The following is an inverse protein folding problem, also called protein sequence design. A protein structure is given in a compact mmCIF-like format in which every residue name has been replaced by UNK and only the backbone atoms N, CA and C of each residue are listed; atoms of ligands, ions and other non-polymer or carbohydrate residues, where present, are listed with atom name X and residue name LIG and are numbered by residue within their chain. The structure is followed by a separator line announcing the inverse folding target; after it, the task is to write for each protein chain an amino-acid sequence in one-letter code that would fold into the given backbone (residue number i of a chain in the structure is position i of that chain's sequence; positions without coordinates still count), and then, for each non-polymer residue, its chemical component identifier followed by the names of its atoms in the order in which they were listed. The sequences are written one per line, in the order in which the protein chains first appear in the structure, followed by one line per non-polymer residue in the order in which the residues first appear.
data_IF_021584061181
#
_entry.id   IF_021584061181
#
_cell.length_a   1.000
_cell.length_b   1.000
_cell.length_c   1.000
_cell.angle_alpha   90.00
_cell.angle_beta   90.00
_cell.angle_gamma   90.00
#
_symmetry.space_group_name_H-M   'P 1'
#
loop_
_entity.id
_entity.type
_entity.pdbx_description
1 polymer ?
#
# COMPACT_ATOMS: atom_id res chain seq x y z
N UNK A 1 -29.79 -34.88 -28.82
CA UNK A 1 -30.18 -34.15 -28.59
C UNK A 1 -29.32 -32.74 -28.51
N UNK A 2 -28.81 -31.95 -29.23
CA UNK A 2 -27.92 -30.68 -28.41
C UNK A 2 -28.64 -29.71 -27.49
N UNK A 3 -27.62 -29.50 -26.52
CA UNK A 3 -28.06 -28.05 -25.77
C UNK A 3 -27.36 -27.49 -26.29
N UNK A 4 -27.86 -25.87 -27.71
CA UNK A 4 -27.38 -25.04 -27.76
C UNK A 4 -27.33 -24.18 -26.71
N UNK A 5 -26.47 -23.20 -26.54
CA UNK A 5 -26.59 -21.77 -26.25
C UNK A 5 -25.17 -21.16 -25.44
N UNK A 6 -24.32 -20.87 -26.29
CA UNK A 6 -23.66 -19.40 -25.94
C UNK A 6 -23.94 -18.73 -26.70
N UNK A 7 -24.80 -18.32 -26.76
CA UNK A 7 -25.80 -17.45 -27.42
C UNK A 7 -24.88 -16.13 -27.02
N UNK A 8 -24.77 -15.03 -28.24
CA UNK A 8 -23.84 -13.97 -27.75
C UNK A 8 -25.44 -12.67 -26.68
N UNK A 9 -24.81 -12.19 -25.94
CA UNK A 9 -26.23 -11.04 -25.92
C UNK A 9 -26.07 -10.04 -26.49
N UNK A 10 -26.55 -10.15 -27.35
CA UNK A 10 -27.31 -8.88 -28.34
C UNK A 10 -27.75 -8.18 -27.30
N UNK A 11 -26.35 -7.31 -26.46
CA UNK A 11 -26.62 -5.83 -25.75
C UNK A 11 -26.45 -4.80 -26.89
N UNK A 12 -27.94 -4.43 -26.86
CA UNK A 12 -28.22 -2.80 -27.96
C UNK A 12 -27.35 -2.04 -27.47
N UNK A 13 -25.81 -1.62 -27.86
CA UNK A 13 -24.88 -0.94 -27.98
C UNK A 13 -23.58 -1.44 -27.26
N UNK A 14 -23.62 -2.66 -27.09
CA UNK A 14 -22.34 -2.91 -27.53
C UNK A 14 -21.04 -3.02 -28.93
N UNK A 15 -20.31 -2.13 -28.53
CA UNK A 15 -19.20 -2.09 -29.64
C UNK A 15 -18.63 -3.02 -29.92
N UNK A 16 -18.01 -3.40 -31.47
CA UNK A 16 -17.27 -4.46 -31.87
C UNK A 16 -16.09 -4.84 -30.83
N UNK A 17 -15.37 -5.74 -31.01
CA UNK A 17 -14.12 -6.06 -30.31
C UNK A 17 -12.93 -4.81 -31.05
N UNK A 18 -11.97 -3.89 -30.37
CA UNK A 18 -11.03 -3.69 -31.31
C UNK A 18 -10.50 -4.65 -32.35
N UNK A 19 -9.91 -4.53 -33.65
CA UNK A 19 -8.64 -5.43 -33.99
C UNK A 19 -7.96 -5.21 -33.59
N UNK A 20 -7.18 -6.48 -33.67
CA UNK A 20 -6.43 -7.21 -32.49
C UNK A 20 -6.50 -6.75 -31.61
N UNK A 21 -7.75 -7.23 -30.51
CA UNK A 21 -7.96 -7.38 -29.10
C UNK A 21 -8.55 -8.76 -29.16
N UNK A 22 -8.81 -9.19 -27.44
CA UNK A 22 -9.51 -10.30 -27.25
C UNK A 22 -10.89 -9.88 -27.72
N UNK A 23 -11.68 -11.16 -28.21
CA UNK A 23 -12.94 -11.10 -28.22
C UNK A 23 -14.04 -11.07 -27.25
N UNK A 24 -13.28 -11.25 -26.18
CA UNK A 24 -14.17 -11.92 -24.86
C UNK A 24 -14.83 -10.30 -24.64
N UNK A 25 -16.03 -11.01 -24.04
CA UNK A 25 -16.87 -8.99 -23.18
C UNK A 25 -16.98 -9.72 -21.83
N UNK A 26 -16.82 -8.74 -21.16
CA UNK A 26 -16.29 -8.48 -19.59
C UNK A 26 -17.34 -8.14 -19.26
N UNK A 27 -18.50 -8.81 -18.56
CA UNK A 27 -19.86 -8.39 -18.31
C UNK A 27 -19.53 -7.47 -17.03
N UNK A 28 -18.78 -8.26 -15.99
CA UNK A 28 -18.78 -6.88 -15.13
C UNK A 28 -18.07 -5.74 -14.87
N UNK A 29 -17.85 -5.31 -16.46
CA UNK A 29 -16.91 -4.22 -16.81
C UNK A 29 -17.55 -3.44 -17.70
N UNK A 30 -19.10 -4.07 -18.17
CA UNK A 30 -19.25 -3.81 -19.49
C UNK A 30 -18.17 -3.51 -20.78
N UNK A 31 -17.38 -4.08 -21.29
CA UNK A 31 -16.60 -3.87 -22.69
C UNK A 31 -15.69 -4.73 -22.16
N UNK A 32 -15.54 -5.11 -24.50
CA UNK A 32 -14.12 -6.28 -24.45
C UNK A 32 -13.34 -6.53 -23.63
N UNK A 33 -12.24 -7.09 -23.16
CA UNK A 33 -11.35 -7.49 -22.94
C UNK A 33 -10.31 -6.74 -23.90
N UNK A 34 -9.40 -6.05 -23.30
CA UNK A 34 -7.97 -4.76 -24.25
C UNK A 34 -7.02 -6.23 -24.25
N UNK A 35 -6.86 -7.22 -24.02
CA UNK A 35 -5.45 -7.87 -23.83
C UNK A 35 -5.54 -8.42 -25.61
N UNK A 36 -3.79 -8.66 -25.68
CA UNK A 36 -3.65 -8.92 -27.20
C UNK A 36 -3.73 -10.35 -27.56
N UNK A 37 -4.50 -10.96 -28.43
CA UNK A 37 -4.55 -12.14 -28.48
C UNK A 37 -3.22 -13.05 -29.02
N UNK A 38 -2.97 -13.79 -29.12
CA UNK A 38 -1.63 -14.35 -30.19
C UNK A 38 -1.79 -14.89 -31.64
N UNK A 39 -1.15 -14.26 -32.40
CA UNK A 39 -1.37 -15.06 -33.94
C UNK A 39 -2.59 -15.35 -34.29
N UNK A 40 -3.57 -15.28 -34.97
CA UNK A 40 -4.05 -16.57 -35.56
C UNK A 40 -5.23 -16.85 -35.12
N UNK A 41 -5.05 -16.59 -33.64
CA UNK A 41 -6.58 -16.55 -31.84
C UNK A 41 -7.29 -15.24 -32.25
N UNK A 42 -8.02 -15.58 -31.75
CA UNK A 42 -9.42 -14.72 -31.18
C UNK A 42 -9.24 -14.22 -29.95
N UNK A 43 -8.86 -14.88 -29.07
CA UNK A 43 -8.72 -14.61 -27.63
C UNK A 43 -7.33 -14.55 -26.84
N UNK A 44 -7.57 -13.54 -26.27
CA UNK A 44 -6.16 -13.62 -25.12
C UNK A 44 -5.83 -14.56 -24.35
N UNK A 45 -4.32 -14.86 -23.68
CA UNK A 45 -4.10 -16.52 -23.01
C UNK A 45 -5.39 -16.81 -21.83
N UNK A 46 -6.03 -15.40 -21.00
CA UNK A 46 -6.74 -15.96 -20.14
C UNK A 46 -8.39 -16.22 -20.48
N UNK A 47 -8.94 -16.03 -21.79
CA UNK A 47 -9.59 -16.52 -22.35
C UNK A 47 -9.95 -17.17 -23.17
N UNK A 48 -8.61 -17.78 -24.04
CA UNK A 48 -8.59 -18.62 -25.02
C UNK A 48 -8.96 -20.33 -24.79
N UNK A 49 -9.62 -20.19 -23.24
CA UNK A 49 -10.52 -21.66 -23.16
C UNK A 49 -11.92 -21.66 -23.63
N UNK A 50 -12.30 -20.64 -24.22
CA UNK A 50 -13.47 -20.24 -25.37
C UNK A 50 -13.27 -20.76 -26.89
N UNK A 51 -12.39 -21.15 -26.93
CA UNK A 51 -11.76 -21.50 -28.51
C UNK A 51 -11.78 -22.82 -28.55
N UNK A 52 -12.91 -23.70 -29.38
CA UNK A 52 -12.62 -25.23 -29.57
C UNK A 52 -11.37 -25.72 -30.09
N UNK A 53 -10.41 -25.21 -30.37
CA UNK A 53 -9.12 -26.10 -30.73
C UNK A 53 -8.02 -25.57 -29.86
N UNK A 54 -7.96 -25.70 -28.97
CA UNK A 54 -7.61 -25.87 -27.48
C UNK A 54 -7.33 -26.86 -26.54
N UNK A 55 -6.82 -27.66 -27.08
CA UNK A 55 -6.75 -29.22 -26.21
C UNK A 55 -5.87 -29.13 -24.99
N UNK A 56 -5.52 -27.83 -24.58
CA UNK A 56 -4.85 -27.97 -23.23
C UNK A 56 -5.91 -27.53 -22.25
N UNK A 57 -5.72 -28.46 -21.59
CA UNK A 57 -6.63 -28.20 -20.28
C UNK A 57 -6.32 -26.89 -19.33
N UNK A 58 -7.37 -26.40 -18.60
CA UNK A 58 -7.07 -25.31 -17.80
C UNK A 58 -7.99 -26.19 -16.33
N UNK A 59 -6.66 -26.00 -15.03
CA UNK A 59 -7.61 -26.20 -14.33
C UNK A 59 -7.81 -25.08 -12.95
N UNK A 60 -8.64 -25.13 -11.81
CA UNK A 60 -8.43 -24.49 -10.94
C UNK A 60 -6.93 -24.86 -10.36
N UNK A 61 -6.21 -23.16 -9.69
CA UNK A 61 -5.56 -23.57 -8.89
C UNK A 61 -5.60 -23.76 -7.93
N UNK A 62 -4.64 -25.12 -7.01
CA UNK A 62 -4.64 -25.87 -5.91
C UNK A 62 -4.57 -24.93 -4.60
N UNK A 63 -3.53 -23.68 -5.14
CA UNK A 63 -2.91 -22.98 -3.82
C UNK A 63 -4.15 -21.83 -3.74
N UNK A 64 -5.16 -21.66 -4.60
CA UNK A 64 -6.21 -20.05 -5.00
C UNK A 64 -7.38 -20.49 -6.01
N UNK A 65 -8.65 -20.95 -5.85
CA UNK A 65 -9.19 -21.31 -6.67
C UNK A 65 -9.95 -20.13 -7.38
N UNK A 66 -9.12 -19.00 -6.86
CA UNK A 66 -9.46 -17.46 -7.83
C UNK A 66 -9.33 -16.96 -9.22
N UNK A 67 -7.98 -18.41 -9.42
CA UNK A 67 -7.35 -17.90 -10.77
C UNK A 67 -7.05 -19.61 -11.34
N UNK A 68 -7.24 -19.59 -12.73
CA UNK A 68 -7.03 -20.85 -13.38
C UNK A 68 -5.65 -21.10 -14.18
N UNK A 69 -5.81 -22.27 -14.07
CA UNK A 69 -3.92 -22.62 -14.91
C UNK A 69 -3.77 -23.85 -15.83
N UNK A 70 -2.95 -23.99 -16.68
CA UNK A 70 -3.00 -24.91 -17.51
C UNK A 70 -2.17 -26.27 -16.81
N UNK A 71 -2.93 -27.46 -16.84
CA UNK A 71 -2.98 -28.46 -15.97
C UNK A 71 -1.69 -29.01 -16.36
N UNK A 72 -0.92 -29.11 -17.58
CA UNK A 72 0.66 -29.28 -18.52
C UNK A 72 1.79 -28.53 -17.50
N UNK A 73 1.05 -27.22 -17.09
CA UNK A 73 1.87 -26.23 -16.62
C UNK A 73 1.76 -26.00 -15.08
N UNK A 74 1.14 -27.14 -13.93
CA UNK A 74 0.91 -26.50 -12.88
C UNK A 74 1.91 -27.06 -12.38
N UNK A 75 3.13 -27.90 -12.47
CA UNK A 75 4.20 -27.78 -11.43
C UNK A 75 4.66 -26.56 -11.47
N UNK A 76 5.24 -26.04 -13.03
CA UNK A 76 6.08 -24.80 -12.86
C UNK A 76 5.16 -23.10 -12.06
N UNK A 77 4.08 -23.81 -12.28
CA UNK A 77 3.09 -22.91 -11.59
C UNK A 77 3.04 -22.68 -10.07
N UNK A 78 2.60 -23.89 -9.76
CA UNK A 78 3.10 -24.18 -7.80
C UNK A 78 4.73 -23.44 -7.74
N UNK A 79 5.51 -22.89 -8.44
CA UNK A 79 7.04 -22.38 -7.66
C UNK A 79 6.95 -21.10 -8.17
N UNK A 80 5.90 -20.89 -8.76
CA UNK A 80 6.18 -19.19 -9.15
C UNK A 80 4.55 -18.28 -8.82
N UNK A 81 3.62 -19.15 -7.81
CA UNK A 81 1.96 -18.92 -7.50
C UNK A 81 2.11 -17.49 -6.53
N UNK A 82 1.21 -16.80 -6.80
CA UNK A 82 1.38 -15.45 -5.96
C UNK A 82 0.89 -16.17 -4.59
N UNK A 83 0.04 -17.00 -4.63
CA UNK A 83 -0.60 -17.55 -3.45
C UNK A 83 0.04 -18.84 -2.97
N UNK A 84 1.15 -19.15 -3.11
CA UNK A 84 2.09 -19.68 -2.12
C UNK A 84 2.57 -19.21 -1.23
N UNK A 85 2.59 -19.84 -0.01
CA UNK A 85 3.34 -19.86 1.28
C UNK A 85 4.50 -19.36 1.39
N UNK A 86 5.08 -18.05 1.14
CA UNK A 86 6.43 -17.65 1.30
C UNK A 86 7.34 -17.97 2.74
N UNK A 87 8.61 -18.53 3.01
CA UNK A 87 9.12 -18.32 4.21
C UNK A 87 8.93 -17.48 4.85
N UNK A 88 8.34 -17.29 5.82
CA UNK A 88 8.51 -15.98 6.58
C UNK A 88 9.66 -15.87 7.22
N UNK A 89 10.24 -14.28 6.49
CA UNK A 89 11.29 -14.04 6.78
C UNK A 89 11.51 -13.44 8.54
N UNK A 90 13.13 -13.24 9.09
CA UNK A 90 13.34 -13.20 10.54
C UNK A 90 12.73 -12.15 11.04
N UNK A 91 12.32 -11.25 10.75
CA UNK A 91 11.68 -9.68 10.94
C UNK A 91 10.07 -9.90 11.14
N UNK A 92 9.53 -11.22 11.00
CA UNK A 92 8.02 -11.50 11.24
C UNK A 92 7.70 -12.16 12.65
N UNK A 93 7.11 -11.64 13.11
CA UNK A 93 6.69 -12.77 14.57
C UNK A 93 5.31 -12.23 14.03
N UNK A 94 3.84 -13.47 14.86
CA UNK A 94 2.85 -13.18 14.42
C UNK A 94 1.96 -12.44 15.09
N UNK A 95 1.31 -11.24 15.36
CA UNK A 95 0.64 -10.54 15.82
C UNK A 95 1.38 -9.85 16.99
N UNK A 96 2.57 -9.35 16.93
CA UNK A 96 3.44 -8.75 17.64
C UNK A 96 2.82 -7.21 18.23
N UNK A 97 2.54 -6.64 16.86
CA UNK A 97 1.38 -5.66 17.41
C UNK A 97 0.17 -5.12 16.79
N UNK A 98 -0.70 -6.13 16.85
CA UNK A 98 -2.04 -6.83 16.52
C UNK A 98 -2.78 -6.11 17.74
N UNK A 99 -1.58 -5.93 18.93
CA UNK A 99 -2.80 -4.85 20.05
C UNK A 99 -3.63 -6.21 20.74
N UNK A 100 -3.75 -5.95 21.80
CA UNK A 100 -4.29 -7.11 22.89
C UNK A 100 -5.42 -7.85 22.37
N UNK A 101 -5.88 -8.63 21.72
CA UNK A 101 -7.32 -9.21 21.54
C UNK A 101 -8.16 -8.55 22.67
N UNK A 102 -7.99 -8.50 23.59
CA UNK A 102 -8.59 -9.02 25.29
C UNK A 102 -8.82 -7.14 25.87
N UNK A 103 -8.37 -6.19 25.03
CA UNK A 103 -8.68 -4.79 26.02
C UNK A 103 -10.08 -4.73 25.37
N UNK A 104 -10.78 -5.00 26.70
CA UNK A 104 -12.19 -5.27 27.02
C UNK A 104 -13.31 -4.26 25.85
N UNK A 105 -13.74 -5.22 24.72
CA UNK A 105 -15.08 -4.91 24.55
C UNK A 105 -15.72 -4.97 25.90
N UNK A 106 -15.51 -3.45 26.55
CA UNK A 106 -16.39 -2.70 27.59
C UNK A 106 -17.61 -3.09 26.64
N UNK A 107 -18.68 -3.64 26.69
CA UNK A 107 -20.43 -3.15 26.16
C UNK A 107 -19.98 -1.86 25.81
N UNK A 108 -19.74 -0.98 24.97
CA UNK A 108 -20.50 0.62 24.67
C UNK A 108 -21.80 -0.03 24.88
N UNK A 109 -22.40 -0.07 25.41
CA UNK A 109 -23.80 0.48 25.45
C UNK A 109 -23.99 2.11 25.21
N UNK A 110 -24.29 1.97 24.04
CA UNK A 110 -24.36 3.58 23.42
C UNK A 110 -26.07 3.83 23.96
N UNK A 111 -25.62 4.63 24.84
CA UNK A 111 -27.06 5.08 25.66
C UNK A 111 -26.94 6.50 24.57
N UNK A 112 -28.39 6.98 23.49
CA UNK A 112 -28.52 8.03 23.34
C UNK A 112 -28.72 9.18 24.14
N UNK A 113 -28.27 10.33 24.17
CA UNK A 113 -28.14 11.21 24.63
C UNK A 113 -29.54 11.86 25.75
N UNK A 114 -30.62 11.28 24.70
CA UNK A 114 -31.72 11.41 24.65
C UNK A 114 -32.24 10.61 26.10
N UNK A 115 -32.10 9.54 26.06
CA UNK A 115 -32.25 8.73 27.24
C UNK A 115 -31.74 8.89 28.42
N UNK A 116 -31.10 10.83 28.79
CA UNK A 116 -30.71 10.73 29.76
C UNK A 116 -31.35 11.72 30.30
N UNK A 117 -31.55 11.50 32.04
CA UNK A 117 -32.65 12.78 32.86
C UNK A 117 -31.59 14.12 32.41
N UNK A 118 -32.83 15.24 33.07
CA UNK A 118 -31.65 16.41 33.17
C UNK A 118 -30.71 16.52 33.92
N UNK A 119 -30.46 16.09 34.64
CA UNK A 119 -30.00 16.19 36.45
C UNK A 119 -28.58 15.34 35.87
N UNK A 120 -28.80 14.49 34.58
CA UNK A 120 -27.09 13.59 34.53
C UNK A 120 -26.79 14.00 33.05
N UNK A 121 -27.19 15.26 32.28
CA UNK A 121 -26.70 15.46 31.20
C UNK A 121 -26.36 16.60 31.86
N UNK A 122 -27.01 17.66 33.01
CA UNK A 122 -25.76 18.61 33.81
C UNK A 122 -25.29 18.25 34.23
N UNK A 123 -24.85 17.00 34.98
CA UNK A 123 -23.65 16.39 35.42
C UNK A 123 -22.45 16.28 34.57
N UNK A 124 -22.86 15.48 33.39
CA UNK A 124 -21.55 15.45 32.28
C UNK A 124 -21.40 16.91 31.81
N UNK A 125 -22.45 17.75 31.66
CA UNK A 125 -22.23 19.08 31.06
C UNK A 125 -20.92 19.73 31.86
N UNK A 126 -20.66 19.48 33.32
CA UNK A 126 -19.93 20.09 34.59
C UNK A 126 -18.91 19.02 34.17
N UNK A 127 -18.42 17.93 34.21
CA UNK A 127 -17.23 17.20 33.55
C UNK A 127 -16.37 17.65 32.65
N UNK A 128 -17.21 17.86 31.55
CA UNK A 128 -16.98 18.26 30.35
C UNK A 128 -16.19 19.43 30.37
N UNK A 129 -17.21 20.20 30.82
CA UNK A 129 -16.58 21.67 31.36
C UNK A 129 -14.87 21.88 32.33
N UNK A 130 -15.31 21.08 33.35
CA UNK A 130 -14.17 20.69 34.12
C UNK A 130 -12.62 20.07 33.05
N UNK A 131 -12.98 19.35 32.83
CA UNK A 131 -12.03 18.58 32.17
C UNK A 131 -11.48 19.46 30.55
N UNK A 132 -12.01 20.27 29.94
CA UNK A 132 -12.15 21.31 29.31
C UNK A 132 -11.00 22.44 30.01
N UNK A 133 -11.08 22.86 30.80
CA UNK A 133 -10.78 23.71 31.55
C UNK A 133 -8.65 23.64 31.65
N UNK A 134 -8.70 22.71 31.55
CA UNK A 134 -7.02 22.18 31.27
C UNK A 134 -6.77 22.14 29.83
N UNK A 135 -7.37 21.97 28.93
CA UNK A 135 -7.28 22.07 27.37
C UNK A 135 -6.81 23.27 27.01
N UNK A 136 -6.26 24.15 27.54
CA UNK A 136 -6.44 25.59 26.90
C UNK A 136 -5.11 25.65 26.45
N UNK A 137 -4.83 24.80 25.84
CA UNK A 137 -3.77 25.54 24.05
C UNK A 137 -4.34 25.01 22.76
N UNK A 138 -4.77 27.10 21.99
CA UNK A 138 -4.77 27.08 21.06
C UNK A 138 -3.54 26.22 20.34
N UNK A 139 -3.87 24.88 19.62
CA UNK A 139 -2.81 24.59 18.88
C UNK A 139 -2.32 25.05 18.02
N UNK A 140 -1.49 26.04 17.73
CA UNK A 140 -1.09 26.52 16.38
C UNK A 140 -0.30 25.22 16.03
N UNK A 141 -1.31 24.90 14.86
CA UNK A 141 -0.79 23.68 13.78
C UNK A 141 0.06 24.39 12.72
N UNK A 142 1.17 24.86 12.74
CA UNK A 142 1.89 25.54 11.74
C UNK A 142 2.11 24.82 10.33
N UNK A 143 1.14 24.79 9.43
CA UNK A 143 1.89 24.36 7.93
C UNK A 143 3.03 24.87 7.95
N UNK A 144 4.18 23.79 7.45
CA UNK A 144 5.36 24.26 7.23
C UNK A 144 5.42 23.90 6.13
N UNK A 145 6.61 24.19 5.24
CA UNK A 145 6.80 24.14 4.04
C UNK A 145 8.55 23.45 4.03
N UNK A 146 8.77 22.62 2.86
CA UNK A 146 10.15 22.43 2.15
C UNK A 146 10.83 22.41 0.93
N UNK A 147 11.65 22.90 1.05
CA UNK A 147 12.64 23.82 -0.23
C UNK A 147 12.97 21.89 -1.13
N UNK A 148 13.05 20.96 -0.83
CA UNK A 148 12.83 19.97 -1.86
C UNK A 148 11.41 19.40 -2.67
N UNK A 149 10.50 19.85 -2.34
CA UNK A 149 8.96 19.94 -3.05
C UNK A 149 8.76 21.40 -3.24
N UNK A 150 9.33 22.46 -3.02
CA UNK A 150 9.19 23.88 -3.90
C UNK A 150 8.94 23.61 -5.27
N UNK A 151 9.33 23.07 -6.26
CA UNK A 151 9.18 22.52 -7.75
C UNK A 151 7.96 21.60 -7.64
N UNK A 152 7.40 21.07 -7.58
CA UNK A 152 7.04 20.07 -7.78
C UNK A 152 5.63 20.27 -7.26
N UNK A 153 5.40 20.98 -5.93
CA UNK A 153 4.52 22.05 -5.68
C UNK A 153 3.61 23.07 -6.23
N UNK A 154 4.48 23.82 -7.16
CA UNK A 154 4.33 24.57 -8.37
C UNK A 154 4.11 24.20 -9.70
N UNK A 155 4.14 22.75 -9.79
CA UNK A 155 4.20 22.11 -11.32
C UNK A 155 2.31 22.21 -11.65
N UNK A 156 2.28 22.75 -12.40
CA UNK A 156 0.70 23.34 -12.97
C UNK A 156 -0.37 21.81 -13.45
N UNK A 157 0.66 21.07 -13.71
CA UNK A 157 0.17 19.49 -14.40
C UNK A 157 -0.27 18.65 -13.16
N UNK A 158 0.21 19.09 -12.39
CA UNK A 158 -0.81 18.36 -10.86
C UNK A 158 -1.94 18.29 -10.59
N UNK A 159 -2.66 17.23 -10.57
CA UNK A 159 -3.88 17.48 -9.91
C UNK A 159 -4.55 17.47 -8.59
N UNK A 160 -5.67 17.77 -8.02
CA UNK A 160 -5.88 18.17 -6.76
C UNK A 160 -5.48 17.21 -5.84
N UNK A 161 -5.76 16.19 -5.83
CA UNK A 161 -5.66 15.14 -5.25
C UNK A 161 -3.55 14.92 -4.64
N UNK A 162 -3.03 14.86 -5.84
CA UNK A 162 -1.50 15.14 -5.97
C UNK A 162 -1.26 16.22 -5.50
N UNK A 163 -1.56 17.87 -5.61
CA UNK A 163 -1.13 18.10 -4.86
C UNK A 163 -1.42 18.45 -2.96
N UNK A 164 -2.75 17.71 -3.16
CA UNK A 164 -2.73 17.69 -1.31
C UNK A 164 -1.93 16.68 -1.01
N UNK A 165 -1.26 15.84 -0.76
CA UNK A 165 0.10 14.49 -0.58
C UNK A 165 1.24 15.38 -0.37
N UNK A 166 1.59 16.46 -1.52
CA UNK A 166 2.67 16.71 -1.63
C UNK A 166 3.22 17.81 -0.70
N UNK A 167 1.45 18.76 -0.35
CA UNK A 167 1.71 19.56 0.53
C UNK A 167 1.61 19.41 1.76
N UNK A 168 1.00 17.66 2.32
CA UNK A 168 1.35 17.06 3.46
C UNK A 168 2.77 16.25 3.57
N UNK A 169 3.54 16.26 2.61
CA UNK A 169 4.92 15.79 2.68
C UNK A 169 5.67 17.10 2.69
N UNK A 170 5.41 17.87 2.31
CA UNK A 170 6.36 19.20 2.44
C UNK A 170 6.39 19.80 3.89
N UNK A 171 4.81 19.67 4.77
CA UNK A 171 5.08 20.31 5.72
C UNK A 171 5.72 18.86 6.79
N UNK A 172 5.56 17.97 6.47
CA UNK A 172 6.06 16.69 7.15
C UNK A 172 8.02 17.32 7.30
N UNK A 173 8.37 17.73 6.15
CA UNK A 173 9.73 17.63 6.25
C UNK A 173 10.25 19.07 6.78
N UNK A 174 8.77 19.92 6.74
CA UNK A 174 9.33 21.29 7.12
C UNK A 174 9.61 21.17 8.85
N UNK A 175 8.89 20.13 9.05
CA UNK A 175 8.66 19.61 10.61
C UNK A 175 9.82 18.81 11.46
N UNK A 176 10.44 18.24 10.24
CA UNK A 176 11.61 17.55 10.57
C UNK A 176 12.44 18.09 10.28
N UNK A 177 12.85 19.12 9.78
CA UNK A 177 13.95 20.32 9.90
C UNK A 177 14.05 21.52 10.57
N UNK A 178 12.88 21.73 11.22
CA UNK A 178 12.60 22.64 12.40
C UNK A 178 12.84 21.88 13.63
N UNK A 179 12.59 20.69 13.56
CA UNK A 179 13.20 19.72 14.89
C UNK A 179 14.62 19.19 14.59
N UNK A 180 15.58 19.51 13.64
CA UNK A 180 16.78 18.94 13.54
C UNK A 180 16.77 17.13 13.11
N UNK A 181 15.79 16.67 12.95
CA UNK A 181 16.03 15.39 12.32
C UNK A 181 16.27 14.91 11.28
N UNK A 182 16.37 15.89 10.60
CA UNK A 182 17.20 15.44 8.91
C UNK A 182 18.71 15.89 8.95
N UNK A 183 19.02 14.60 9.61
CA UNK A 183 20.71 15.09 9.03
C UNK A 183 21.59 13.20 8.84
N UNK A 184 22.64 13.46 9.39
CA UNK A 184 23.53 11.96 8.96
C UNK A 184 23.31 10.80 9.81
N UNK A 185 23.61 9.74 9.43
CA UNK A 185 23.75 8.51 10.50
C UNK A 185 22.28 8.18 11.13
N UNK A 186 21.20 8.61 10.61
CA UNK A 186 19.91 8.57 10.84
C UNK A 186 19.31 6.84 9.88
N UNK A 187 18.36 5.92 10.40
CA UNK A 187 17.24 5.41 9.84
C UNK A 187 16.40 5.79 9.65
N UNK A 188 15.58 6.03 8.55
CA UNK A 188 14.38 6.55 8.27
C UNK A 188 13.37 5.35 8.01
N UNK A 189 12.24 4.82 8.89
CA UNK A 189 11.43 4.18 8.70
C UNK A 189 9.95 4.35 7.86
N UNK A 190 9.75 4.26 7.32
CA UNK A 190 8.48 4.86 6.55
C UNK A 190 7.06 3.25 6.44
N UNK A 191 6.67 3.41 7.68
CA UNK A 191 5.32 2.65 7.55
C UNK A 191 3.98 2.79 6.82
N UNK A 192 3.70 1.71 5.94
CA UNK A 192 2.95 1.88 4.79
C UNK A 192 3.14 2.50 3.69
N UNK A 193 4.95 2.06 3.57
CA UNK A 193 5.28 3.35 2.32
C UNK A 193 4.99 3.25 1.02
N UNK A 194 3.94 2.17 0.67
CA UNK A 194 3.33 2.56 -0.80
C UNK A 194 4.53 2.37 -1.81
N UNK A 195 4.24 3.57 -2.71
CA UNK A 195 4.97 4.37 -3.68
C UNK A 195 6.44 4.71 -2.63
N UNK A 196 6.58 4.50 -1.56
CA UNK A 196 7.93 5.80 -1.20
C UNK A 196 8.26 7.08 -1.62
N UNK A 197 7.28 7.64 -1.52
CA UNK A 197 7.73 8.70 -2.03
C UNK A 197 7.91 10.19 -0.84
N UNK A 198 7.81 9.36 0.40
CA UNK A 198 8.29 10.14 1.32
C UNK A 198 9.64 10.42 1.31
N UNK A 199 10.13 8.92 2.22
CA UNK A 199 11.36 8.58 2.33
C UNK A 199 12.36 9.05 0.68
N UNK A 200 12.01 8.99 -0.60
CA UNK A 200 12.47 9.53 -1.55
C UNK A 200 12.62 11.14 -1.37
N UNK A 201 11.20 12.35 -0.57
CA UNK A 201 11.82 13.51 -0.50
C UNK A 201 12.48 13.70 0.54
N UNK A 202 12.87 12.95 1.54
CA UNK A 202 13.41 13.18 2.71
C UNK A 202 14.96 12.51 1.89
N UNK A 203 14.69 11.70 1.32
CA UNK A 203 16.95 11.38 0.71
C UNK A 203 16.76 12.63 -0.49
N UNK A 204 15.75 13.40 -0.95
CA UNK A 204 15.98 14.43 -1.93
C UNK A 204 16.72 15.53 -0.55
N UNK A 205 15.81 16.21 0.47
CA UNK A 205 16.32 17.34 1.19
C UNK A 205 17.71 16.46 2.41
N UNK A 206 18.37 15.63 2.08
CA UNK A 206 19.54 15.02 2.00
C UNK A 206 20.36 14.55 1.50
N UNK A 207 19.85 15.41 0.21
CA UNK A 207 21.49 14.83 -0.81
C UNK A 207 22.68 15.26 -0.42
N UNK A 208 23.12 15.85 0.01
CA UNK A 208 24.22 16.05 0.90
C UNK A 208 24.93 15.41 1.92
N UNK A 209 23.89 14.59 2.39
CA UNK A 209 24.30 13.92 3.88
C UNK A 209 24.58 12.82 3.72
N UNK A 210 25.87 12.13 4.08
CA UNK A 210 26.51 10.53 3.74
C UNK A 210 25.67 9.90 5.51
N UNK A 211 25.96 8.39 4.92
CA UNK A 211 25.71 7.88 5.82
C UNK A 211 24.13 7.70 5.98
N UNK A 212 23.11 8.01 5.36
CA UNK A 212 21.68 7.38 5.65
C UNK A 212 20.54 6.05 5.24
N UNK A 213 20.29 6.11 6.09
CA UNK A 213 19.06 4.34 5.61
C UNK A 213 17.79 4.61 5.68
N UNK A 214 17.22 3.97 4.89
CA UNK A 214 15.69 3.84 5.03
C UNK A 214 15.30 2.59 4.70
N UNK A 215 14.15 2.45 5.29
CA UNK A 215 13.82 1.69 5.90
C UNK A 215 11.93 1.39 5.32
N UNK A 216 11.83 0.50 4.01
CA UNK A 216 10.50 0.86 3.61
C UNK A 216 9.43 -0.14 3.87
N UNK A 217 8.22 0.06 5.04
CA UNK A 217 7.69 -1.37 5.33
C UNK A 217 6.27 -1.16 4.67
N UNK A 218 6.14 -2.54 3.53
CA UNK A 218 4.83 -2.72 3.19
C UNK A 218 4.28 -3.95 2.68
N UNK A 219 2.76 -3.77 2.87
CA UNK A 219 1.96 -5.42 2.85
C UNK A 219 1.98 -6.02 1.15
N UNK A 220 1.62 -4.66 0.59
CA UNK A 220 1.46 -4.73 -0.81
C UNK A 220 2.81 -5.43 -2.08
N UNK A 221 2.69 -5.43 -2.54
CA UNK A 221 3.48 -6.42 -3.95
C UNK A 221 3.71 -5.05 -5.07
N UNK A 222 2.60 -4.16 -4.97
CA UNK A 222 2.60 -3.44 -5.89
C UNK A 222 3.84 -2.76 -6.72
N UNK A 223 3.70 -3.12 -7.88
CA UNK A 223 5.52 -2.23 -8.61
C UNK A 223 5.37 -0.66 -8.18
N UNK A 224 6.82 -1.30 -7.65
CA UNK A 224 7.61 0.03 -6.90
C UNK A 224 8.28 1.63 -7.66
N UNK A 225 7.53 2.07 -8.71
CA UNK A 225 7.92 3.12 -9.41
C UNK A 225 9.16 3.94 -8.92
N UNK A 226 9.49 4.11 -7.91
CA UNK A 226 10.63 5.17 -7.26
C UNK A 226 11.86 4.21 -6.80
N UNK A 227 11.79 2.66 -6.44
CA UNK A 227 12.61 2.50 -6.57
C UNK A 227 14.40 2.16 -7.33
N UNK A 228 13.77 2.38 -8.34
CA UNK A 228 14.80 2.61 -9.53
C UNK A 228 15.33 4.08 -9.66
N UNK A 229 15.27 4.97 -8.58
CA UNK A 229 15.98 6.20 -8.32
C UNK A 229 16.74 6.16 -7.27
N UNK A 230 16.77 4.81 -6.60
CA UNK A 230 16.81 4.71 -5.25
C UNK A 230 18.82 4.60 -4.99
N UNK A 231 18.56 4.43 -6.36
CA UNK A 231 20.02 3.71 -6.61
C UNK A 231 21.70 4.29 -6.95
N UNK A 232 21.57 5.81 -6.51
CA UNK A 232 22.13 6.59 -7.75
C UNK A 232 22.97 7.38 -6.49
N UNK A 233 22.96 7.33 -4.95
CA UNK A 233 23.49 7.95 -3.57
C UNK A 233 24.11 7.48 -2.52
N UNK A 234 25.08 7.75 -1.70
CA UNK A 234 24.97 7.11 -0.28
C UNK A 234 24.06 6.60 0.62
N UNK A 235 22.82 6.83 -0.08
CA UNK A 235 21.56 6.54 0.58
C UNK A 235 21.70 5.20 0.89
N UNK A 236 21.24 4.35 1.77
CA UNK A 236 20.42 2.77 1.47
C UNK A 236 19.15 3.28 1.52
N UNK A 237 18.61 2.30 0.62
CA UNK A 237 17.30 1.78 0.39
C UNK A 237 16.60 0.37 0.73
N UNK A 238 16.28 0.13 1.97
CA UNK A 238 15.45 -1.69 1.65
C UNK A 238 14.15 -1.39 2.16
N UNK A 239 13.63 -2.17 1.77
CA UNK A 239 12.27 -2.64 1.56
C UNK A 239 11.68 -3.81 2.50
N UNK A 240 10.94 -3.77 3.71
CA UNK A 240 10.31 -5.03 4.28
C UNK A 240 8.75 -5.27 3.53
N UNK A 241 8.91 -6.39 3.00
CA UNK A 241 7.63 -7.06 2.60
C UNK A 241 6.45 -7.43 3.83
N UNK A 242 6.31 -6.85 4.89
CA UNK A 242 5.52 -7.40 5.78
C UNK A 242 4.29 -6.67 5.91
N UNK A 243 3.28 -7.04 6.43
CA UNK A 243 1.89 -6.33 7.67
C UNK A 243 2.96 -6.04 9.35
N UNK A 244 2.46 -4.10 9.56
CA UNK A 244 2.45 -3.96 10.58
C UNK A 244 2.49 -4.55 11.53
N UNK A 245 1.25 -5.25 11.38
CA UNK A 245 0.90 -5.88 13.09
C UNK A 245 1.51 -7.17 13.11
N UNK A 246 2.59 -7.93 12.07
CA UNK A 246 3.60 -8.97 11.90
C UNK A 246 5.36 -8.27 12.56
N UNK A 247 5.17 -7.22 12.26
CA UNK A 247 6.79 -6.68 12.00
C UNK A 247 7.53 -6.61 13.23
N UNK A 248 8.51 -7.36 13.69
CA UNK A 248 9.47 -7.28 15.10
C UNK A 248 10.90 -6.42 14.12
N UNK A 249 10.65 -5.50 14.40
CA UNK A 249 12.07 -4.42 14.28
C UNK A 249 13.65 -5.24 15.56
N UNK A 250 13.34 -5.60 16.06
CA UNK A 250 14.39 -5.76 17.23
C UNK A 250 15.66 -6.80 16.59
N UNK A 251 15.63 -7.28 15.38
CA UNK A 251 16.10 -7.90 14.54
C UNK A 251 17.33 -7.05 13.66
N UNK A 252 18.62 -7.19 13.81
CA UNK A 252 19.68 -5.72 13.66
C UNK A 252 19.56 -6.36 11.74
N UNK A 253 19.06 -5.19 11.25
CA UNK A 253 18.96 -5.31 9.32
C UNK A 253 20.20 -4.64 9.01
N UNK A 254 20.93 -5.64 8.11
CA UNK A 254 22.28 -5.27 7.26
C UNK A 254 22.40 -6.70 7.14
N UNK A 255 23.57 -6.48 5.84
CA UNK A 255 23.56 -7.68 5.34
C UNK A 255 25.44 -8.27 5.66
N UNK A 256 25.62 -7.69 7.08
CA UNK A 256 26.80 -8.30 7.29
C UNK A 256 25.94 -7.80 9.39
N UNK A 257 26.34 -9.36 9.70
CA UNK A 257 25.81 -9.32 10.90
C UNK A 257 27.02 -9.20 12.03
N UNK A 258 28.49 -8.89 11.62
CA UNK A 258 29.70 -8.46 11.49
C UNK A 258 30.23 -7.32 11.89
N UNK A 259 29.46 -5.97 11.65
CA UNK A 259 29.52 -4.66 11.57
C UNK A 259 28.64 -4.08 12.30
N UNK A 260 28.60 -4.12 13.84
CA UNK A 260 27.61 -2.38 14.49
C UNK A 260 28.58 -1.75 14.15
N UNK A 261 28.39 -1.04 12.98
CA UNK A 261 28.42 0.34 13.24
C UNK A 261 27.60 0.94 12.16
N UNK A 262 26.19 1.84 12.28
CA UNK A 262 26.40 3.10 11.77
C UNK A 262 24.96 4.31 11.56
N UNK A 263 23.81 3.16 12.33
CA UNK A 263 22.45 3.72 12.70
C UNK A 263 22.25 4.51 14.43
N UNK A 264 22.82 5.78 14.57
CA UNK A 264 22.71 6.19 16.39
C UNK A 264 21.22 6.56 16.10
N UNK A 265 20.41 6.83 15.70
CA UNK A 265 18.83 7.30 15.58
C UNK A 265 17.93 6.57 14.66
N UNK A 266 17.06 6.40 15.22
CA UNK A 266 15.61 5.89 14.15
C UNK A 266 14.30 6.74 14.29
N UNK A 267 13.94 7.11 13.42
CA UNK A 267 12.72 7.95 13.02
C UNK A 267 12.26 7.43 12.23
N UNK A 268 10.45 6.84 13.05
CA UNK A 268 9.62 6.40 12.52
C UNK A 268 8.87 7.29 12.30
N UNK A 269 8.48 6.79 10.75
CA UNK A 269 7.47 7.70 10.10
C UNK A 269 6.07 7.56 9.67
N UNK A 270 5.21 8.00 9.69
CA UNK A 270 3.65 7.43 9.79
C UNK A 270 2.44 8.54 8.87
N UNK A 271 2.08 8.34 8.11
CA UNK A 271 1.61 8.99 7.14
C UNK A 271 -0.26 8.33 7.67
N UNK A 272 -0.81 9.12 8.35
CA UNK A 272 -2.47 8.61 8.88
C UNK A 272 -3.17 9.12 7.23
#
# INVERSE_FOLDING_TARGET
MATEQGLQPQALGARNPELGRCGYFVERKKRFCRMTPAPGRRFCGEHGQYEEENDRKRIPCPLDPNHTIYEDQLQKHLKKCNSREKPKPVYYVQDINAGLKDVTKIPEEQVPISSLSKEELQDLIRKLKKASNGISSILKDPTLSHWALKEVLNDPKNGESAFKHLKQQASILGHMEQLHLLGPGRCFVEFGAGRGKLSHWVDTALQDTENVHFLLVERATTRFKVDGKHRKRDSIFERLQVDIQHLCLRFNFGPDSSKEKHCKKVLMIFLH
#
